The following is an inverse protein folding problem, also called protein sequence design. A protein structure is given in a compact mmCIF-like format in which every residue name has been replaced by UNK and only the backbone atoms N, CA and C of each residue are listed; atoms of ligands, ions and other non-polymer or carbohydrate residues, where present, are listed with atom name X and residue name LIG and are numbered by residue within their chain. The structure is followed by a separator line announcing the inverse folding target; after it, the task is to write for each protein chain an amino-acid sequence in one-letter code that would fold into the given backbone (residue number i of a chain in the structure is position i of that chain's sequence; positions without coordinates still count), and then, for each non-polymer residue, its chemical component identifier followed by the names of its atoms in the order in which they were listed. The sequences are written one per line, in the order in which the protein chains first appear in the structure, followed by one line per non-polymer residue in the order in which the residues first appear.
data_IF_077535054666
#
_entry.id   IF_077535054666
#
_cell.length_a   1.000
_cell.length_b   1.000
_cell.length_c   1.000
_cell.angle_alpha   90.00
_cell.angle_beta   90.00
_cell.angle_gamma   90.00
#
_symmetry.space_group_name_H-M   'P 1'
#
loop_
_entity.id
_entity.type
_entity.pdbx_description
1 polymer ?
#
# COMPACT_ATOMS: atom_id res chain seq x y z
N UNK A 1 -29.14 -28.40 55.95
CA UNK A 1 -28.90 -28.24 54.72
C UNK A 1 -27.28 -27.77 54.36
N UNK A 2 -26.18 -28.39 53.98
CA UNK A 2 -25.19 -27.98 53.69
C UNK A 2 -25.21 -27.79 52.00
N UNK A 3 -25.02 -26.07 51.48
CA UNK A 3 -24.93 -26.15 50.34
C UNK A 3 -23.44 -26.38 49.94
N UNK A 4 -23.11 -27.42 48.70
CA UNK A 4 -21.76 -27.19 48.37
C UNK A 4 -20.96 -26.21 47.55
N UNK A 5 -19.86 -26.22 48.46
CA UNK A 5 -18.72 -24.95 47.58
C UNK A 5 -18.49 -26.63 46.61
N UNK A 6 -18.87 -26.35 45.33
CA UNK A 6 -17.87 -26.43 44.17
C UNK A 6 -16.20 -25.62 43.91
N UNK A 7 -15.97 -27.01 44.40
CA UNK A 7 -13.94 -26.38 44.32
C UNK A 7 -13.39 -26.10 42.25
N UNK A 8 -13.77 -25.18 41.42
CA UNK A 8 -13.15 -24.92 40.11
C UNK A 8 -11.65 -25.76 40.14
N UNK A 9 -11.70 -26.35 39.16
CA UNK A 9 -10.49 -26.97 39.07
C UNK A 9 -9.17 -25.54 38.59
N UNK A 10 -7.83 -25.24 39.29
CA UNK A 10 -7.09 -23.87 39.28
C UNK A 10 -6.47 -24.57 37.80
N UNK A 11 -6.66 -23.96 36.73
CA UNK A 11 -6.53 -23.31 35.63
C UNK A 11 -4.82 -22.99 35.92
N UNK A 12 -3.70 -23.60 35.74
CA UNK A 12 -2.49 -23.61 35.68
C UNK A 12 -2.04 -22.19 34.54
N UNK A 13 -1.99 -21.21 35.48
CA UNK A 13 -1.80 -20.01 34.22
C UNK A 13 -0.45 -20.07 33.51
N UNK A 14 -0.15 -20.40 32.40
CA UNK A 14 0.64 -20.31 31.33
C UNK A 14 1.49 -19.11 31.66
N UNK A 15 2.86 -19.17 32.46
CA UNK A 15 3.84 -18.47 32.48
C UNK A 15 4.07 -17.47 31.22
N UNK A 16 3.86 -16.42 31.84
CA UNK A 16 4.04 -15.58 30.08
C UNK A 16 5.74 -15.60 29.57
N UNK A 17 5.50 -16.46 28.38
CA UNK A 17 6.20 -16.68 27.52
C UNK A 17 7.23 -15.66 27.06
N UNK A 18 8.49 -15.31 27.22
CA UNK A 18 9.45 -14.00 26.76
C UNK A 18 9.25 -14.31 25.67
N UNK A 19 9.18 -13.12 25.03
CA UNK A 19 9.68 -13.09 23.18
C UNK A 19 10.58 -14.15 22.76
N UNK A 20 11.67 -14.40 23.44
CA UNK A 20 12.84 -14.92 22.77
C UNK A 20 12.33 -16.57 23.18
N UNK A 21 11.52 -17.15 23.79
CA UNK A 21 10.97 -18.45 23.67
C UNK A 21 10.39 -18.58 22.58
N UNK A 22 9.59 -17.66 21.86
CA UNK A 22 8.55 -18.41 20.78
C UNK A 22 8.96 -18.18 19.47
N UNK A 23 10.28 -18.40 18.98
CA UNK A 23 11.01 -18.46 17.99
C UNK A 23 10.12 -18.01 16.63
N UNK A 24 10.38 -16.64 17.01
CA UNK A 24 9.49 -15.88 15.75
C UNK A 24 10.55 -15.86 14.30
N UNK A 25 11.58 -16.49 14.37
CA UNK A 25 11.95 -16.53 13.21
C UNK A 25 12.09 -18.49 12.71
N UNK A 26 11.55 -18.89 13.34
CA UNK A 26 11.16 -20.15 12.89
C UNK A 26 10.14 -20.02 12.46
N UNK A 27 9.28 -19.43 13.34
CA UNK A 27 7.60 -19.68 12.95
C UNK A 27 7.43 -18.73 11.88
N UNK A 28 8.04 -18.03 11.16
CA UNK A 28 8.26 -17.11 9.92
C UNK A 28 8.21 -18.03 8.77
N UNK A 29 9.25 -19.29 9.21
CA UNK A 29 9.35 -19.99 8.04
C UNK A 29 8.90 -20.98 7.85
N UNK A 30 8.30 -21.89 9.22
CA UNK A 30 7.61 -22.99 9.28
C UNK A 30 6.07 -22.77 9.17
N UNK A 31 5.37 -21.33 9.26
CA UNK A 31 3.77 -20.92 9.52
C UNK A 31 3.12 -21.55 10.43
N UNK A 32 3.92 -22.04 11.56
CA UNK A 32 3.74 -22.57 12.93
C UNK A 32 4.77 -22.40 14.10
N UNK A 33 4.14 -22.65 14.95
CA UNK A 33 5.37 -22.19 16.16
C UNK A 33 5.89 -23.82 16.34
N UNK A 34 6.84 -23.85 16.62
CA UNK A 34 7.62 -25.12 16.77
C UNK A 34 7.10 -26.31 18.07
N UNK A 35 6.71 -25.14 19.08
CA UNK A 35 5.99 -25.66 20.61
C UNK A 35 4.79 -26.04 20.22
N UNK A 36 3.73 -25.37 19.23
CA UNK A 36 2.26 -25.80 19.11
C UNK A 36 2.68 -27.55 18.42
N UNK A 37 3.45 -27.56 16.79
CA UNK A 37 3.91 -28.75 16.44
C UNK A 37 3.84 -29.75 17.60
N UNK A 38 4.95 -29.67 18.20
CA UNK A 38 5.34 -30.64 19.56
C UNK A 38 3.97 -30.95 20.49
N UNK A 39 3.89 -30.13 20.98
CA UNK A 39 2.08 -30.21 22.11
C UNK A 39 1.41 -31.00 20.75
N UNK A 40 1.16 -30.88 19.72
CA UNK A 40 0.13 -31.58 18.87
C UNK A 40 0.66 -33.13 18.28
N UNK A 41 1.70 -33.35 18.27
CA UNK A 41 2.19 -34.41 17.92
C UNK A 41 2.43 -35.20 19.40
N UNK A 42 2.34 -35.04 20.90
CA UNK A 42 2.25 -34.99 21.84
C UNK A 42 1.17 -36.09 22.26
N UNK A 43 0.05 -34.62 22.08
CA UNK A 43 -1.88 -35.11 22.22
C UNK A 43 -1.92 -36.21 21.74
N UNK A 44 -1.45 -36.56 20.32
CA UNK A 44 -1.89 -37.30 19.26
C UNK A 44 -1.00 -38.78 19.81
N UNK A 45 -0.03 -39.17 20.46
CA UNK A 45 1.09 -40.02 21.21
C UNK A 45 0.02 -40.17 22.53
N UNK A 46 -0.68 -39.17 23.44
CA UNK A 46 -0.97 -40.00 24.09
C UNK A 46 -2.88 -40.11 24.01
N UNK A 47 -3.57 -39.14 23.02
CA UNK A 47 -4.66 -40.09 22.47
C UNK A 47 -4.16 -41.56 21.97
N UNK A 48 -3.67 -41.94 21.67
CA UNK A 48 -3.31 -42.99 20.50
C UNK A 48 -2.86 -44.61 21.97
N UNK A 49 -2.12 -43.99 22.99
CA UNK A 49 -1.82 -44.79 24.33
C UNK A 49 -3.56 -44.96 24.94
N UNK A 50 -4.38 -43.75 25.14
CA UNK A 50 -5.56 -44.42 25.75
C UNK A 50 -6.60 -44.95 24.83
N UNK A 51 -6.47 -45.25 23.44
CA UNK A 51 -7.21 -45.81 22.94
C UNK A 51 -7.06 -47.17 22.86
N UNK A 52 -5.66 -47.45 22.34
CA UNK A 52 -4.90 -48.88 22.62
C UNK A 52 -5.48 -49.72 23.72
N UNK A 53 -4.97 -48.97 24.82
CA UNK A 53 -4.91 -49.90 26.25
C UNK A 53 -6.55 -50.48 26.81
N UNK A 54 -7.19 -49.55 26.02
CA UNK A 54 -9.09 -50.76 26.55
C UNK A 54 -8.77 -51.50 25.48
N UNK A 55 -8.04 -51.65 24.23
CA UNK A 55 -8.42 -53.19 23.31
C UNK A 55 -7.87 -53.95 23.79
N UNK A 56 -6.54 -53.76 24.34
CA UNK A 56 -5.68 -54.29 25.14
C UNK A 56 -6.37 -55.52 26.32
N UNK A 57 -6.78 -54.27 27.36
CA UNK A 57 -7.55 -54.96 27.88
C UNK A 57 -9.12 -55.91 27.82
N UNK A 58 -9.90 -55.71 26.58
CA UNK A 58 -10.77 -56.19 25.90
C UNK A 58 -10.60 -57.74 25.75
N UNK A 59 -9.00 -57.30 24.69
CA UNK A 59 -8.45 -58.33 24.41
C UNK A 59 -8.24 -59.64 25.18
N UNK A 60 -7.46 -59.12 26.30
CA UNK A 60 -7.00 -59.92 27.52
C UNK A 60 -7.92 -60.71 28.28
N UNK A 61 -9.24 -59.85 28.59
CA UNK A 61 -10.68 -60.68 28.93
C UNK A 61 -11.40 -61.56 28.00
N UNK A 62 -11.33 -61.22 26.85
CA UNK A 62 -11.90 -62.34 25.59
C UNK A 62 -10.85 -63.53 25.84
N UNK A 63 -9.64 -63.61 26.12
CA UNK A 63 -8.96 -64.37 26.14
C UNK A 63 -8.91 -65.32 27.46
N UNK A 64 -8.83 -64.91 28.49
CA UNK A 64 -8.72 -65.23 29.86
C UNK A 64 -10.10 -66.15 30.11
N UNK A 65 -11.22 -65.63 29.57
CA UNK A 65 -12.41 -66.10 29.42
C UNK A 65 -12.56 -67.49 28.37
N UNK A 66 -12.49 -67.75 27.51
CA UNK A 66 -11.76 -69.01 26.78
C UNK A 66 -11.40 -70.16 27.36
N UNK A 67 -10.47 -69.87 28.82
CA UNK A 67 -9.78 -70.84 29.68
C UNK A 67 -10.97 -71.82 30.68
N UNK A 68 -12.50 -71.35 30.93
CA UNK A 68 -13.11 -71.31 31.92
C UNK A 68 -13.42 -71.31 33.04
N UNK A 69 -13.30 -69.39 32.95
CA UNK A 69 -13.28 -68.70 34.49
C UNK A 69 -14.89 -68.40 34.56
N UNK A 70 -15.32 -69.12 35.60
CA UNK A 70 -17.09 -68.59 36.29
C UNK A 70 -17.29 -67.25 36.90
N UNK A 71 -16.38 -66.25 36.83
CA UNK A 71 -16.51 -64.91 37.49
C UNK A 71 -15.70 -64.01 36.84
N UNK A 72 -16.47 -63.66 35.67
CA UNK A 72 -16.62 -63.11 34.40
C UNK A 72 -16.52 -61.12 35.13
N UNK A 73 -17.11 -60.59 36.28
CA UNK A 73 -17.23 -59.62 36.99
C UNK A 73 -15.84 -59.30 37.50
N UNK A 74 -15.08 -60.28 38.22
CA UNK A 74 -13.54 -60.22 39.08
C UNK A 74 -12.73 -60.12 37.90
N UNK A 75 -12.97 -60.97 36.84
CA UNK A 75 -11.93 -61.23 35.96
C UNK A 75 -11.82 -59.50 35.02
N UNK A 76 -12.75 -58.61 34.45
CA UNK A 76 -12.81 -58.08 34.30
C UNK A 76 -12.56 -56.37 35.04
N UNK A 77 -12.97 -56.77 36.69
CA UNK A 77 -12.27 -55.60 37.78
C UNK A 77 -10.77 -56.09 37.56
N UNK A 78 -10.39 -57.04 37.63
CA UNK A 78 -8.84 -56.86 37.96
C UNK A 78 -8.01 -56.55 36.76
N UNK A 79 -8.96 -56.88 34.98
CA UNK A 79 -7.89 -56.65 33.84
C UNK A 79 -8.23 -55.22 34.06
N UNK A 80 -9.39 -53.91 34.68
CA UNK A 80 -9.43 -52.76 34.93
C UNK A 80 -7.82 -52.28 35.45
N UNK A 81 -8.25 -52.49 36.99
CA UNK A 81 -6.98 -52.45 37.87
C UNK A 81 -5.69 -52.77 37.11
N UNK A 82 -5.61 -53.30 36.73
CA UNK A 82 -3.88 -53.53 35.97
C UNK A 82 -4.17 -52.70 34.60
N UNK A 83 -4.68 -52.52 34.22
CA UNK A 83 -4.47 -51.67 32.39
C UNK A 83 -4.32 -50.29 33.17
N UNK A 84 -5.12 -49.82 34.19
CA UNK A 84 -4.94 -48.52 35.14
C UNK A 84 -3.41 -48.15 35.73
N UNK A 85 -3.05 -49.48 35.96
CA UNK A 85 -1.51 -49.25 36.81
C UNK A 85 -0.41 -48.89 35.49
N UNK A 86 -0.39 -49.80 34.30
CA UNK A 86 0.02 -49.76 33.02
C UNK A 86 -0.38 -48.53 32.51
N UNK A 87 -1.35 -48.18 32.34
CA UNK A 87 -1.62 -46.51 32.01
C UNK A 87 -0.70 -45.68 32.56
N UNK A 88 -0.89 -45.56 34.00
CA UNK A 88 -0.01 -44.74 34.49
C UNK A 88 1.48 -44.63 34.45
N UNK A 89 1.65 -45.97 34.45
CA UNK A 89 3.05 -46.38 34.30
C UNK A 89 3.82 -45.68 32.75
N UNK A 90 2.95 -45.97 31.48
CA UNK A 90 3.19 -45.43 30.53
C UNK A 90 2.97 -43.84 30.29
N UNK A 91 1.85 -43.54 30.60
CA UNK A 91 2.02 -41.67 30.37
C UNK A 91 3.41 -41.11 31.13
N UNK A 92 4.08 -41.67 32.61
CA UNK A 92 5.18 -41.07 33.59
C UNK A 92 6.24 -41.30 32.39
N UNK A 93 6.60 -42.77 31.85
CA UNK A 93 7.59 -43.25 30.89
C UNK A 93 7.31 -42.03 29.91
N UNK A 94 6.22 -41.81 29.09
CA UNK A 94 5.77 -41.10 27.98
C UNK A 94 6.07 -39.67 28.24
N UNK A 95 6.21 -39.22 29.41
CA UNK A 95 6.32 -37.87 29.88
C UNK A 95 7.84 -37.12 29.95
N UNK A 96 8.75 -38.37 30.57
CA UNK A 96 9.95 -38.65 30.46
C UNK A 96 10.53 -38.51 28.85
N UNK A 97 10.58 -38.95 28.37
CA UNK A 97 10.94 -39.57 26.93
C UNK A 97 10.38 -38.26 26.02
N UNK A 98 8.41 -37.78 26.13
CA UNK A 98 8.64 -36.80 25.80
C UNK A 98 9.61 -35.74 25.63
N UNK A 99 9.89 -35.17 26.41
CA UNK A 99 10.94 -34.03 27.07
C UNK A 99 11.86 -33.82 26.49
N UNK A 100 12.72 -34.85 26.26
CA UNK A 100 13.88 -35.35 25.26
C UNK A 100 13.63 -35.33 24.27
N UNK A 101 12.39 -35.84 23.87
CA UNK A 101 11.96 -35.53 22.08
C UNK A 101 11.62 -34.56 21.19
N UNK A 102 11.10 -33.46 22.68
CA UNK A 102 10.76 -32.15 22.25
C UNK A 102 12.20 -30.88 22.30
N UNK A 103 13.34 -31.63 23.19
CA UNK A 103 14.16 -30.64 23.18
C UNK A 103 14.95 -30.96 21.83
N UNK A 104 14.68 -32.78 21.19
CA UNK A 104 15.70 -32.79 19.67
C UNK A 104 15.01 -32.18 18.84
N UNK A 105 13.83 -32.39 18.67
CA UNK A 105 12.60 -31.71 17.34
C UNK A 105 13.05 -30.21 17.49
N UNK A 106 12.98 -29.33 18.91
CA UNK A 106 13.13 -28.13 18.43
C UNK A 106 14.92 -27.33 18.15
N UNK A 107 15.67 -28.28 18.42
CA UNK A 107 16.91 -28.27 18.23
C UNK A 107 17.89 -28.11 16.81
N UNK A 108 17.15 -29.59 16.38
CA UNK A 108 17.50 -30.34 14.87
C UNK A 108 16.79 -30.03 13.97
N UNK A 109 15.25 -30.15 13.79
CA UNK A 109 13.71 -30.08 13.21
C UNK A 109 13.18 -28.81 12.78
N UNK A 110 13.57 -28.17 13.88
CA UNK A 110 12.69 -27.09 14.11
C UNK A 110 13.07 -25.65 14.73
N UNK A 111 14.65 -25.51 14.09
CA UNK A 111 15.62 -24.65 14.22
C UNK A 111 15.95 -23.89 12.70
N UNK A 112 16.19 -22.50 12.69
CA UNK A 112 16.76 -22.12 11.52
C UNK A 112 18.27 -21.87 11.92
N UNK A 113 19.47 -22.09 11.68
CA UNK A 113 20.66 -22.00 11.70
C UNK A 113 20.87 -20.72 12.11
N UNK A 114 21.53 -19.83 12.62
CA UNK A 114 21.65 -18.30 13.14
C UNK A 114 22.52 -17.54 11.91
N UNK A 115 23.84 -18.59 11.29
CA UNK A 115 23.96 -17.99 9.90
C UNK A 115 23.06 -18.24 8.70
N UNK A 116 22.17 -18.56 8.74
CA UNK A 116 21.11 -18.72 7.45
C UNK A 116 20.37 -17.61 7.42
N UNK A 117 20.32 -16.85 6.51
CA UNK A 117 19.36 -15.99 5.83
C UNK A 117 17.92 -16.43 5.53
N UNK A 118 16.49 -16.23 5.67
CA UNK A 118 15.73 -16.82 5.29
C UNK A 118 15.28 -16.43 3.87
N UNK A 119 15.17 -16.39 2.46
CA UNK A 119 14.88 -15.89 1.12
C UNK A 119 14.18 -14.57 1.08
N UNK A 120 13.02 -14.42 2.06
CA UNK A 120 12.08 -13.55 2.56
C UNK A 120 13.11 -12.12 2.75
N UNK A 121 13.91 -12.42 3.67
CA UNK A 121 15.27 -11.51 4.23
C UNK A 121 15.85 -11.21 3.53
N UNK A 122 16.46 -11.69 2.26
CA UNK A 122 17.45 -11.60 1.66
C UNK A 122 17.60 -9.82 1.40
N UNK A 123 16.65 -9.26 0.69
CA UNK A 123 16.71 -7.79 1.00
C UNK A 123 17.43 -6.97 1.56
N UNK A 124 16.81 -7.46 3.40
CA UNK A 124 17.63 -6.61 4.28
C UNK A 124 19.25 -6.85 3.91
N UNK A 125 19.72 -8.07 3.30
CA UNK A 125 21.01 -8.27 3.02
C UNK A 125 21.75 -7.62 2.01
N UNK A 126 20.98 -7.45 0.54
CA UNK A 126 21.35 -7.10 -0.31
C UNK A 126 21.20 -5.76 -0.37
N UNK A 127 20.50 -4.79 0.68
CA UNK A 127 20.09 -3.58 0.75
C UNK A 127 19.71 -3.21 2.05
N UNK A 128 21.45 -3.14 2.44
CA UNK A 128 20.54 -2.46 4.01
C UNK A 128 20.44 -1.25 4.17
N UNK A 129 19.08 -0.92 4.41
CA UNK A 129 18.97 0.31 4.34
C UNK A 129 19.57 1.51 5.47
N UNK A 130 20.36 2.25 5.29
CA UNK A 130 20.91 2.83 6.26
C UNK A 130 19.09 3.99 6.56
N UNK A 131 18.74 4.21 7.88
CA UNK A 131 17.56 4.72 8.43
C UNK A 131 18.03 6.29 7.63
N UNK A 132 19.00 7.12 7.49
CA UNK A 132 19.69 8.51 7.42
C UNK A 132 19.15 8.22 5.70
N UNK A 133 18.97 7.17 4.74
CA UNK A 133 18.74 7.33 3.68
C UNK A 133 17.50 7.05 3.28
N UNK A 134 16.93 6.80 3.72
CA UNK A 134 15.37 6.49 3.56
C UNK A 134 14.79 7.52 3.66
N UNK A 135 14.80 8.30 5.64
CA UNK A 135 14.83 9.51 5.15
C UNK A 135 15.51 10.49 4.24
N UNK A 136 16.36 10.81 3.40
CA UNK A 136 16.44 11.24 2.43
C UNK A 136 15.40 10.76 1.19
N UNK A 137 15.46 9.83 1.09
CA UNK A 137 14.49 9.86 -0.25
C UNK A 137 13.03 9.60 -0.35
N UNK A 138 12.70 9.93 0.81
CA UNK A 138 11.22 10.70 1.90
C UNK A 138 11.01 11.73 0.84
N UNK A 139 12.21 12.80 1.60
CA UNK A 139 12.39 13.93 1.38
C UNK A 139 12.42 14.33 -0.10
N UNK A 140 13.46 13.12 -0.71
CA UNK A 140 13.28 13.65 -2.32
C UNK A 140 12.12 13.20 -3.13
N UNK A 141 11.28 12.61 -2.35
CA UNK A 141 10.20 12.69 -2.87
C UNK A 141 8.75 13.16 -2.98
N UNK A 142 9.08 13.78 -1.75
CA UNK A 142 8.08 15.14 -1.58
C UNK A 142 8.78 16.07 -2.26
N UNK A 143 10.02 16.59 -2.36
CA UNK A 143 10.37 17.65 -3.69
C UNK A 143 9.96 17.07 -4.64
N UNK A 144 10.44 16.50 -5.74
CA UNK A 144 9.90 15.86 -6.85
C UNK A 144 8.15 16.02 -6.57
N UNK A 145 7.49 15.33 -5.95
CA UNK A 145 6.10 15.98 -6.07
C UNK A 145 5.79 17.14 -6.10
N UNK A 146 6.45 18.18 -5.48
CA UNK A 146 6.30 19.57 -5.64
C UNK A 146 6.33 20.09 -6.80
N UNK A 147 7.84 20.01 -7.21
CA UNK A 147 8.39 20.50 -8.28
C UNK A 147 7.02 19.68 -9.75
N UNK A 148 6.77 18.87 -9.86
CA UNK A 148 5.67 18.18 -10.58
C UNK A 148 4.76 18.86 -10.68
N UNK A 149 3.83 19.05 -9.28
CA UNK A 149 2.52 20.28 -9.34
C UNK A 149 3.03 21.00 -9.73
N UNK A 150 3.78 22.25 -9.96
CA UNK A 150 4.52 23.46 -9.50
C UNK A 150 4.36 23.02 -11.84
N UNK A 151 5.34 22.17 -12.20
CA UNK A 151 5.57 22.29 -13.96
C UNK A 151 4.28 21.80 -14.34
N UNK A 152 3.04 21.13 -13.59
CA UNK A 152 1.22 21.03 -13.98
C UNK A 152 1.09 22.37 -14.06
N UNK A 153 0.80 22.70 -13.05
CA UNK A 153 0.38 24.48 -13.02
C UNK A 153 1.09 25.34 -14.23
N UNK A 154 2.03 25.28 -14.09
CA UNK A 154 3.17 25.93 -15.50
C UNK A 154 2.83 25.62 -16.54
N UNK A 155 2.52 24.40 -16.86
CA UNK A 155 1.95 24.23 -18.33
C UNK A 155 0.81 24.56 -18.45
N UNK A 156 -0.35 24.61 -17.01
CA UNK A 156 -1.87 24.86 -17.17
C UNK A 156 -1.81 26.61 -17.83
N UNK A 157 -1.09 27.56 -16.99
CA UNK A 157 -0.24 28.96 -17.09
C UNK A 157 -0.40 29.00 -18.76
N UNK A 158 0.76 28.78 -19.36
CA UNK A 158 1.34 28.72 -20.98
C UNK A 158 0.03 28.20 -21.80
N UNK A 159 -0.59 27.15 -21.34
CA UNK A 159 -1.37 27.25 -22.42
C UNK A 159 -2.65 28.13 -22.22
N UNK A 160 -3.23 28.68 -21.19
CA UNK A 160 -3.81 29.68 -21.08
C UNK A 160 -3.59 31.20 -21.65
N UNK A 161 -1.85 31.60 -21.55
CA UNK A 161 -1.34 32.38 -22.21
C UNK A 161 -1.35 32.66 -23.54
N UNK A 162 -1.01 31.01 -24.37
CA UNK A 162 -1.41 30.94 -25.30
C UNK A 162 -2.58 31.15 -26.22
N UNK A 163 -3.94 30.74 -25.65
CA UNK A 163 -5.33 30.93 -25.48
C UNK A 163 -5.38 32.46 -26.27
N UNK A 164 -4.99 33.43 -25.13
CA UNK A 164 -5.11 34.81 -25.39
C UNK A 164 -4.30 35.50 -26.17
N UNK A 165 -2.63 34.84 -26.79
CA UNK A 165 -2.37 35.63 -27.73
C UNK A 165 -2.80 35.07 -28.70
N UNK A 166 -3.65 34.15 -29.25
CA UNK A 166 -4.23 33.64 -29.91
C UNK A 166 -5.39 34.47 -30.58
N UNK A 167 -6.07 35.04 -29.37
CA UNK A 167 -7.48 36.03 -29.05
C UNK A 167 -6.43 37.69 -30.08
N UNK A 168 -6.06 38.00 -28.95
CA UNK A 168 -5.28 39.00 -29.86
C UNK A 168 -4.71 39.33 -30.70
N UNK A 169 -3.86 38.13 -31.06
CA UNK A 169 -3.80 38.06 -32.68
C UNK A 169 -4.95 38.47 -33.57
N UNK A 170 -5.61 37.44 -33.99
CA UNK A 170 -7.03 37.67 -34.13
C UNK A 170 -7.95 39.18 -34.66
N UNK A 171 -7.96 39.69 -33.19
CA UNK A 171 -7.65 40.86 -33.27
C UNK A 171 -7.14 42.29 -33.48
N UNK A 172 -6.05 41.74 -34.21
CA UNK A 172 -4.91 42.55 -35.14
C UNK A 172 -5.29 42.29 -36.08
N UNK A 173 -5.54 40.87 -36.65
CA UNK A 173 -5.53 40.55 -37.93
C UNK A 173 -6.64 41.59 -38.51
N UNK A 174 -7.80 41.44 -37.77
CA UNK A 174 -8.89 42.04 -38.06
C UNK A 174 -9.11 43.72 -38.80
N UNK A 175 -8.43 43.73 -37.70
CA UNK A 175 -7.94 45.48 -37.44
C UNK A 175 -7.03 45.85 -38.99
N UNK A 176 -6.40 45.23 -39.22
CA UNK A 176 -5.18 45.12 -40.05
C UNK A 176 -6.57 45.16 -41.44
N UNK A 177 -7.02 44.18 -41.71
CA UNK A 177 -7.89 43.57 -42.90
C UNK A 177 -9.01 44.97 -42.74
N UNK A 178 -9.48 46.02 -41.56
CA UNK A 178 -10.47 46.73 -41.86
C UNK A 178 -9.57 48.19 -42.47
N UNK A 179 -8.70 48.06 -42.07
CA UNK A 179 -7.41 49.33 -42.19
C UNK A 179 -7.27 49.09 -43.97
N UNK A 180 -7.34 48.06 -44.33
CA UNK A 180 -6.75 47.33 -45.61
C UNK A 180 -8.06 48.17 -46.72
N UNK A 181 -9.31 47.86 -46.24
CA UNK A 181 -10.28 47.92 -46.49
C UNK A 181 -11.24 49.05 -46.45
N UNK A 182 -10.68 49.95 -45.94
CA UNK A 182 -10.95 51.64 -45.82
C UNK A 182 -9.49 52.22 -46.61
N UNK A 183 -8.48 51.69 -46.70
CA UNK A 183 -7.95 52.37 -48.03
C UNK A 183 -7.95 52.12 -49.21
N UNK A 184 -8.10 50.96 -49.25
CA UNK A 184 -8.85 50.44 -50.65
C UNK A 184 -10.62 51.31 -51.10
N UNK A 185 -11.26 51.43 -50.30
CA UNK A 185 -12.28 52.04 -50.90
C UNK A 185 -12.05 53.44 -50.71
N UNK A 186 -10.99 54.02 -50.20
CA UNK A 186 -10.76 55.67 -50.41
C UNK A 186 -10.03 55.72 -51.90
N UNK A 187 -9.13 54.65 -52.18
CA UNK A 187 -8.62 54.79 -53.50
C UNK A 187 -9.87 54.34 -54.66
N UNK A 188 -11.07 53.46 -54.63
CA UNK A 188 -12.15 53.24 -55.62
C UNK A 188 -13.10 54.73 -55.47
N UNK A 189 -12.78 55.49 -54.85
CA UNK A 189 -13.46 56.45 -54.82
C UNK A 189 -12.61 57.74 -55.65
N UNK A 190 -11.46 57.32 -56.17
CA UNK A 190 -10.72 58.38 -56.88
C UNK A 190 -9.79 59.14 -56.18
N UNK A 191 -9.29 59.15 -55.22
CA UNK A 191 -8.88 60.01 -54.19
C UNK A 191 -7.48 58.98 -53.66
N UNK A 192 -5.86 59.77 -53.95
CA UNK A 192 -5.15 59.27 -53.90
C UNK A 192 -4.73 59.24 -52.52
N UNK A 193 -3.11 59.06 -52.27
CA UNK A 193 -2.77 59.46 -50.86
C UNK A 193 -3.16 59.96 -49.72
N UNK A 194 -4.11 59.97 -48.94
CA UNK A 194 -4.19 61.02 -48.39
C UNK A 194 -3.51 61.98 -48.10
N UNK A 195 -2.12 61.87 -47.44
CA UNK A 195 -2.01 63.27 -47.14
C UNK A 195 -1.44 64.04 -48.76
N UNK A 196 -1.49 63.23 -50.02
CA UNK A 196 -1.26 64.24 -51.52
C UNK A 196 -2.68 64.85 -51.84
N UNK A 197 -3.73 63.85 -51.51
CA UNK A 197 -5.57 64.81 -51.70
C UNK A 197 -5.37 65.88 -50.38
N UNK A 198 -5.38 65.57 -49.00
CA UNK A 198 -4.99 67.09 -48.44
C UNK A 198 -4.40 67.82 -48.95
N UNK A 199 -2.82 67.67 -48.96
CA UNK A 199 -2.11 68.98 -49.45
C UNK A 199 -2.55 69.92 -50.84
N UNK A 200 -2.43 68.85 -51.90
CA UNK A 200 -3.57 69.31 -52.98
C UNK A 200 -5.09 70.59 -52.48
N UNK A 201 -6.01 70.02 -51.99
CA UNK A 201 -6.93 71.05 -51.49
C UNK A 201 -6.33 72.25 -50.74
N UNK A 202 -5.51 71.99 -49.76
CA UNK A 202 -4.80 72.97 -48.88
C UNK A 202 -4.44 74.00 -50.23
N UNK A 203 -3.26 73.60 -50.89
CA UNK A 203 -2.57 74.34 -51.81
C UNK A 203 -3.85 75.18 -52.52
N UNK A 204 -4.85 74.74 -53.57
CA UNK A 204 -6.11 75.19 -54.00
C UNK A 204 -6.56 76.40 -53.44
N UNK A 205 -6.99 76.09 -51.68
CA UNK A 205 -7.61 76.86 -50.80
C UNK A 205 -6.33 78.27 -50.79
N UNK A 206 -5.52 78.36 -50.61
CA UNK A 206 -4.59 79.42 -50.43
C UNK A 206 -4.81 80.26 -51.72
N UNK A 207 -4.87 79.53 -52.88
CA UNK A 207 -4.70 80.36 -54.19
C UNK A 207 -5.63 80.88 -54.32
N UNK A 208 -7.41 80.02 -53.70
CA UNK A 208 -8.91 80.83 -53.87
C UNK A 208 -8.49 82.19 -52.80
N UNK A 209 -7.93 82.04 -51.70
CA UNK A 209 -7.72 83.03 -50.27
C UNK A 209 -6.85 84.03 -50.83
N UNK A 210 -6.13 84.07 -51.81
CA UNK A 210 -5.12 85.10 -52.71
C UNK A 210 -6.11 85.78 -53.74
N UNK A 211 -6.95 84.66 -54.60
CA UNK A 211 -7.75 85.16 -55.56
C UNK A 211 -8.75 86.01 -55.04
N UNK A 212 -9.59 85.53 -54.25
CA UNK A 212 -10.72 86.46 -53.01
C UNK A 212 -10.18 87.58 -52.27
N UNK A 213 -8.82 88.07 -52.46
CA UNK A 213 -8.25 88.89 -51.23
C UNK A 213 -7.94 89.89 -53.17
N UNK A 214 -7.35 89.58 -53.90
CA UNK A 214 -7.24 90.34 -55.46
C UNK A 214 -8.63 90.72 -55.49
N UNK A 215 -9.65 90.15 -56.05
CA UNK A 215 -11.03 90.43 -56.17
C UNK A 215 -11.70 91.21 -55.30
N UNK A 216 -11.34 91.38 -53.53
CA UNK A 216 -11.90 92.30 -52.62
C UNK A 216 -11.32 93.96 -53.04
N UNK A 217 -9.56 93.57 -53.50
CA UNK A 217 -9.06 94.58 -53.66
C UNK A 217 -9.51 95.83 -55.04
N UNK A 218 -10.04 94.64 -55.74
CA UNK A 218 -10.18 95.30 -57.22
C UNK A 218 -12.12 95.95 -57.24
N UNK A 219 -12.85 95.42 -56.00
CA UNK A 219 -13.77 95.92 -55.65
C UNK A 219 -14.05 97.20 -54.57
N UNK A 220 -12.86 97.51 -54.22
CA UNK A 220 -12.48 98.35 -53.40
C UNK A 220 -11.47 99.36 -53.79
N UNK A 221 -11.76 100.11 -55.08
CA UNK A 221 -11.60 101.15 -55.64
C UNK A 221 -11.83 101.75 -56.88
N UNK A 222 -11.66 102.79 -57.16
CA UNK A 222 -12.53 103.83 -56.49
C UNK A 222 -13.63 104.83 -56.77
N UNK A 223 -15.13 105.23 -56.31
CA UNK A 223 -15.53 106.07 -55.94
C UNK A 223 -15.96 106.92 -55.15
#
# INVERSE_FOLDING_TARGET
MARETREDPEMEVCEATSPSSLKLYETQFFGFTPQTCILRVCSAFQDCLYDILPVVEKVCVRQLRKGGSENEEQLQAWARDCSLKLQRFLVERFKHLSGRMEALLASHCFSVPPNVLLPEDRSHKDYPQDFQEVLKLESSLDDLHKAYEAEVCARQALLAELEEQKEVQAQLDRTLEWMRELRAAWVKEGNGNFDQSFRLVMESLQKLQEAVGEVQVCSRGPH
#
